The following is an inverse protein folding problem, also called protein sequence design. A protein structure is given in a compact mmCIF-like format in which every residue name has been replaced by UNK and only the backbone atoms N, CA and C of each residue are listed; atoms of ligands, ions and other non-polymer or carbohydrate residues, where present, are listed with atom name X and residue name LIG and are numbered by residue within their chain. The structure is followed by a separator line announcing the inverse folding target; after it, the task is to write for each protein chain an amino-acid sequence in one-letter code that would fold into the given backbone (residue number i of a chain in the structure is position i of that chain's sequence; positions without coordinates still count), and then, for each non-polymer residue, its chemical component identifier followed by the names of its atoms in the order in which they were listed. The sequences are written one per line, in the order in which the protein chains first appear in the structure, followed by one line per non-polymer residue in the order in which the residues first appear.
data_IF_058425682413
#
_entry.id   IF_058425682413
#
_cell.length_a   1.000
_cell.length_b   1.000
_cell.length_c   1.000
_cell.angle_alpha   90.00
_cell.angle_beta   90.00
_cell.angle_gamma   90.00
#
_symmetry.space_group_name_H-M   'P 1'
#
loop_
_entity.id
_entity.type
_entity.pdbx_description
1 polymer ?
#
# COMPACT_ATOMS: atom_id res chain seq x y z
N UNK A 1 5.41 3.73 -20.45
CA UNK A 1 4.67 3.47 -19.18
C UNK A 1 3.91 2.18 -18.69
N UNK A 2 4.19 1.23 -18.02
CA UNK A 2 2.98 0.46 -17.23
C UNK A 2 2.26 0.38 -16.36
N UNK A 3 1.01 0.01 -16.61
CA UNK A 3 0.60 0.32 -15.60
C UNK A 3 0.43 -0.97 -14.10
N UNK A 4 0.58 -0.41 -12.77
CA UNK A 4 0.20 -0.89 -11.52
C UNK A 4 -1.17 -1.12 -11.25
N UNK A 5 -1.58 -2.17 -10.94
CA UNK A 5 -3.02 -2.09 -9.80
C UNK A 5 -2.70 -2.66 -8.64
N UNK A 6 -2.73 -1.64 -7.45
CA UNK A 6 -2.89 -2.09 -6.22
C UNK A 6 -4.24 -2.05 -5.72
N UNK A 7 -4.01 -3.79 -5.24
CA UNK A 7 -5.51 -4.01 -4.40
C UNK A 7 -5.62 -3.93 -2.93
N UNK A 8 -6.70 -3.23 -2.14
CA UNK A 8 -6.93 -3.29 -0.87
C UNK A 8 -7.64 -4.63 -0.47
N UNK A 9 -7.14 -6.05 0.42
CA UNK A 9 -7.63 -6.51 1.16
C UNK A 9 -9.02 -5.59 1.38
N UNK A 10 -10.16 -6.88 1.24
CA UNK A 10 -11.40 -6.22 2.52
C UNK A 10 -11.20 -6.57 3.94
N UNK A 11 -10.99 -5.44 4.78
CA UNK A 11 -10.92 -5.75 5.99
C UNK A 11 -12.70 -4.88 6.73
N UNK A 12 -12.77 -5.80 7.62
CA UNK A 12 -14.33 -5.72 8.49
C UNK A 12 -14.08 -4.41 9.21
N UNK A 13 -12.94 -4.14 9.64
CA UNK A 13 -12.95 -3.41 11.02
C UNK A 13 -12.45 -2.25 11.16
N UNK A 14 -10.75 -2.72 11.18
CA UNK A 14 -9.39 -1.88 10.84
C UNK A 14 -9.41 -1.28 9.69
N UNK A 15 -9.27 0.08 9.46
CA UNK A 15 -9.11 1.19 8.86
C UNK A 15 -9.85 1.60 7.36
N UNK A 16 -11.09 0.98 7.68
CA UNK A 16 -12.27 0.38 6.91
C UNK A 16 -12.62 1.62 6.25
N UNK A 17 -12.65 2.57 7.27
CA UNK A 17 -13.00 4.23 6.91
C UNK A 17 -12.09 4.94 6.12
N UNK A 18 -10.88 4.57 5.95
CA UNK A 18 -10.05 5.26 5.71
C UNK A 18 -9.07 4.82 4.30
N UNK A 19 -8.35 5.71 3.29
CA UNK A 19 -8.12 5.05 2.66
C UNK A 19 -6.16 4.71 2.65
N UNK A 20 -5.65 4.03 2.17
CA UNK A 20 -4.14 4.43 2.58
C UNK A 20 -3.16 4.59 0.57
N UNK A 21 -2.84 6.03 0.87
CA UNK A 21 -2.01 6.21 -0.17
C UNK A 21 -0.92 5.98 -0.37
N UNK A 22 -0.86 5.76 -1.83
CA UNK A 22 0.39 4.79 -2.52
C UNK A 22 1.42 5.47 -2.74
N UNK A 23 2.61 5.38 -2.17
CA UNK A 23 3.95 6.02 -2.09
C UNK A 23 4.66 5.53 -3.14
N UNK A 24 5.17 6.01 -4.65
CA UNK A 24 6.30 5.57 -5.59
C UNK A 24 7.28 6.92 -5.12
N UNK A 25 8.37 5.99 -4.99
CA UNK A 25 10.12 6.58 -5.04
C UNK A 25 9.66 7.86 -3.49
N UNK A 26 8.84 6.94 -2.70
CA UNK A 26 8.51 8.10 -1.66
C UNK A 26 7.66 9.50 -2.03
N UNK A 27 7.25 9.78 -3.15
CA UNK A 27 6.38 10.31 -3.85
C UNK A 27 4.41 9.62 -3.63
N UNK A 28 3.62 10.55 -3.19
CA UNK A 28 2.10 10.00 -3.13
C UNK A 28 1.85 10.45 -4.64
N UNK A 29 1.23 9.03 -5.43
CA UNK A 29 0.66 9.28 -6.64
C UNK A 29 -0.86 8.43 -6.82
N UNK A 30 -1.46 8.18 -5.48
CA UNK A 30 -2.55 7.42 -5.88
C UNK A 30 -3.26 7.13 -4.29
N UNK A 31 -4.42 6.82 -4.16
CA UNK A 31 -4.66 6.30 -2.66
C UNK A 31 -6.09 5.02 -2.92
N UNK A 32 -5.40 3.98 -2.25
CA UNK A 32 -7.13 2.96 -2.12
C UNK A 32 -7.44 2.23 -1.32
N UNK A 33 -8.83 2.72 -1.40
CA UNK A 33 -9.98 2.45 -0.33
C UNK A 33 -10.29 0.93 0.14
N UNK A 34 -11.02 0.57 1.24
CA UNK A 34 -11.14 -0.87 1.64
C UNK A 34 -11.97 -1.79 0.41
N UNK A 35 -11.40 -2.37 0.32
CA UNK A 35 -11.89 -3.86 -0.41
C UNK A 35 -11.71 -3.41 -2.03
N UNK A 36 -11.07 -2.16 -2.48
CA UNK A 36 -11.23 -2.01 -4.05
C UNK A 36 -9.80 -2.06 -4.43
N UNK A 37 -9.58 -1.48 -5.79
CA UNK A 37 -8.64 -1.52 -6.54
C UNK A 37 -8.24 -0.22 -7.57
N UNK A 38 -7.20 0.08 -7.41
CA UNK A 38 -7.20 1.22 -7.74
C UNK A 38 -5.42 0.86 -8.94
N UNK A 39 -5.62 1.59 -9.94
CA UNK A 39 -4.56 1.04 -11.07
C UNK A 39 -4.11 2.84 -11.21
N UNK A 40 -2.83 2.76 -11.66
CA UNK A 40 -2.14 4.00 -12.38
C UNK A 40 -0.46 3.80 -13.16
N UNK A 41 -0.25 5.03 -13.97
CA UNK A 41 0.92 4.21 -14.90
C UNK A 41 1.86 4.90 -14.08
N UNK A 42 3.36 3.89 -14.74
CA UNK A 42 4.87 4.28 -13.81
C UNK A 42 5.60 3.70 -15.41
N UNK A 43 6.58 4.43 -15.02
CA UNK A 43 7.82 4.38 -16.07
C UNK A 43 8.18 3.10 -15.31
N UNK A 44 8.65 2.18 -16.29
CA UNK A 44 9.53 1.02 -16.72
C UNK A 44 10.69 1.03 -16.36
N UNK A 45 11.43 0.50 -15.20
CA UNK A 45 12.51 -0.04 -13.99
C UNK A 45 12.23 -0.47 -13.16
N UNK A 46 13.11 -0.03 -12.03
CA UNK A 46 12.99 0.25 -10.74
C UNK A 46 12.35 0.78 -10.00
N UNK A 47 11.46 0.51 -8.91
CA UNK A 47 10.88 1.72 -8.42
C UNK A 47 10.60 0.64 -6.49
N UNK A 48 10.38 1.75 -5.95
CA UNK A 48 9.95 1.41 -4.69
C UNK A 48 8.75 2.10 -4.26
N UNK A 49 7.63 0.70 -3.87
CA UNK A 49 6.51 0.97 -3.28
C UNK A 49 6.44 1.09 -1.91
N UNK A 50 5.36 1.88 -1.37
CA UNK A 50 5.02 1.73 -0.07
C UNK A 50 3.30 2.49 -0.04
N UNK A 51 3.02 1.80 1.18
CA UNK A 51 1.91 2.09 1.56
C UNK A 51 1.73 2.86 2.93
N UNK A 52 1.09 4.04 2.80
CA UNK A 52 0.91 4.67 4.38
C UNK A 52 -0.69 5.57 4.51
N UNK A 53 -0.72 5.08 5.99
CA UNK A 53 -1.77 5.52 6.53
C UNK A 53 -1.33 6.48 7.42
N UNK A 54 -2.30 8.02 7.50
CA UNK A 54 -1.37 9.03 8.55
C UNK A 54 -0.57 9.00 8.85
N UNK A 55 0.68 8.76 9.98
CA UNK A 55 1.97 8.30 10.35
C UNK A 55 2.72 7.29 10.30
N UNK A 56 1.72 6.09 9.77
CA UNK A 56 2.01 4.61 9.93
C UNK A 56 2.19 4.32 8.61
N UNK A 57 3.00 3.22 7.94
CA UNK A 57 3.68 2.88 6.94
C UNK A 57 3.72 1.14 6.72
N UNK A 58 3.69 0.39 5.04
CA UNK A 58 3.95 -0.48 5.20
C UNK A 58 6.13 -0.62 5.10
N UNK A 59 6.21 -1.70 4.74
CA UNK A 59 7.64 -1.57 4.12
C UNK A 59 7.35 -1.48 3.13
N UNK A 60 8.81 -0.94 2.29
CA UNK A 60 9.28 -0.44 1.16
C UNK A 60 9.33 -1.66 0.45
N UNK A 61 8.78 -1.79 -0.82
CA UNK A 61 8.90 -3.18 -1.72
C UNK A 61 9.25 -2.61 -3.22
N UNK A 62 10.63 -2.95 -2.93
CA UNK A 62 11.15 -2.87 -4.61
C UNK A 62 10.31 -3.70 -5.70
N UNK A 63 9.79 -3.25 -6.65
CA UNK A 63 9.42 -3.91 -7.70
C UNK A 63 10.27 -3.53 -9.06
N UNK A 64 10.17 -4.26 -9.83
CA UNK A 64 10.94 -4.43 -11.01
C UNK A 64 9.49 -3.99 -12.28
N UNK A 65 9.47 -2.65 -13.04
CA UNK A 65 8.40 -2.65 -13.90
C UNK A 65 8.31 -3.36 -14.91
N UNK A 66 8.10 -4.24 -15.47
CA UNK A 66 8.46 -4.42 -17.23
C UNK A 66 7.54 -3.91 -17.97
N UNK A 67 7.95 -3.81 -19.11
CA UNK A 67 7.36 -2.83 -20.57
C UNK A 67 6.33 -2.90 -21.00
N UNK A 68 6.09 -4.96 -20.65
CA UNK A 68 4.30 -5.35 -21.29
C UNK A 68 3.40 -5.80 -20.63
N UNK A 69 3.65 -5.96 -19.40
CA UNK A 69 2.55 -6.92 -17.87
C UNK A 69 2.37 -5.67 -17.21
N UNK A 70 1.04 -5.71 -16.47
CA UNK A 70 0.41 -4.61 -15.87
C UNK A 70 0.79 -5.74 -14.76
N UNK A 71 1.84 -4.78 -13.59
CA UNK A 71 2.11 -5.62 -12.14
C UNK A 71 0.61 -5.25 -10.83
N UNK A 72 0.33 -6.68 -10.70
CA UNK A 72 -0.85 -6.66 -9.59
C UNK A 72 0.01 -6.55 -7.90
N UNK A 73 -0.42 -5.94 -6.99
CA UNK A 73 0.14 -5.48 -5.76
C UNK A 73 -1.14 -5.94 -4.96
N UNK A 74 -0.75 -6.09 -3.84
CA UNK A 74 -1.78 -6.75 -2.70
C UNK A 74 -1.33 -5.78 -1.69
N UNK A 75 -2.63 -5.40 -0.99
CA UNK A 75 -1.98 -4.75 0.82
C UNK A 75 -3.19 -4.93 1.34
N UNK A 76 -2.96 -4.51 2.82
CA UNK A 76 -4.30 -4.90 4.10
C UNK A 76 -3.59 -4.50 4.88
N UNK A 77 -4.20 -4.40 6.36
CA UNK A 77 -3.91 -4.22 7.68
C UNK A 77 -2.90 -5.28 8.04
N UNK A 78 -1.81 -5.09 8.49
CA UNK A 78 -1.06 -6.30 9.59
C UNK A 78 -1.42 -5.94 10.53
N UNK A 79 -2.09 -5.07 11.80
CA UNK A 79 -2.45 -4.78 13.12
C UNK A 79 -3.89 -5.34 13.01
N UNK A 80 -3.83 -6.15 14.48
CA UNK A 80 -5.38 -6.89 14.77
C UNK A 80 -5.93 -5.32 15.59
N UNK A 81 -7.19 -5.20 15.88
CA UNK A 81 -8.21 -3.87 16.29
C UNK A 81 -7.89 -3.81 17.79
N UNK A 82 -7.41 -4.76 18.51
CA UNK A 82 -6.51 -4.98 20.30
C UNK A 82 -5.09 -4.06 20.28
N UNK A 83 -4.17 -4.50 18.97
CA UNK A 83 -2.82 -3.65 19.33
C UNK A 83 -2.87 -2.54 18.09
N UNK A 84 -3.59 -1.99 17.65
CA UNK A 84 -3.87 -0.99 16.84
C UNK A 84 -2.80 0.65 17.40
N UNK A 85 -3.34 1.25 19.25
CA UNK A 85 -2.87 1.80 19.96
C UNK A 85 -1.22 1.67 20.14
N UNK A 86 -0.50 0.05 20.14
CA UNK A 86 0.64 -0.34 20.37
C UNK A 86 0.89 -0.15 19.01
N UNK A 87 0.61 -0.35 17.66
CA UNK A 87 0.94 -0.30 16.32
C UNK A 87 1.13 1.04 16.20
N UNK A 88 0.50 1.73 16.33
CA UNK A 88 0.61 3.41 15.89
C UNK A 88 1.80 4.83 16.79
N UNK A 89 1.90 3.62 17.70
CA UNK A 89 3.02 4.14 18.76
C UNK A 89 4.11 3.93 18.39
N UNK A 90 4.57 2.38 18.09
CA UNK A 90 6.13 2.02 18.67
C UNK A 90 6.40 1.17 17.40
N UNK A 91 5.04 0.61 16.26
CA UNK A 91 5.72 -0.25 15.54
C UNK A 91 4.73 0.54 13.87
N UNK A 92 4.92 1.81 13.80
CA UNK A 92 4.25 2.33 12.72
C UNK A 92 4.80 1.95 11.24
N UNK A 93 5.92 1.57 10.55
CA UNK A 93 6.67 0.96 9.92
C UNK A 93 6.33 -0.05 9.44
N UNK A 94 5.52 -0.83 9.96
CA UNK A 94 5.14 -2.26 9.45
C UNK A 94 3.40 -2.46 9.78
N UNK A 95 2.83 -1.31 10.22
CA UNK A 95 1.35 -1.69 10.20
C UNK A 95 0.83 -1.96 9.00
N UNK A 96 0.79 -1.74 8.00
CA UNK A 96 0.17 -2.27 6.48
C UNK A 96 1.23 -3.20 6.22
N UNK A 97 0.81 -4.85 5.38
CA UNK A 97 1.36 -5.53 4.89
C UNK A 97 1.34 -4.95 3.49
N UNK A 98 3.04 -5.47 2.63
CA UNK A 98 2.27 -4.86 1.08
C UNK A 98 3.11 -6.16 0.26
N UNK A 99 2.58 -6.78 -0.88
CA UNK A 99 3.40 -7.74 -1.53
C UNK A 99 3.03 -7.76 -3.13
#
# INVERSE_FOLDING_TARGET
MTKIIVRRANALWQDRVRKYSILLDGKEVAAVSNGSEVAFDVETGQHEVQMKIDWCTSRKLEIDVPTAEPLTLECGPNASPFTALLYISLWKNDYIWLR
#
